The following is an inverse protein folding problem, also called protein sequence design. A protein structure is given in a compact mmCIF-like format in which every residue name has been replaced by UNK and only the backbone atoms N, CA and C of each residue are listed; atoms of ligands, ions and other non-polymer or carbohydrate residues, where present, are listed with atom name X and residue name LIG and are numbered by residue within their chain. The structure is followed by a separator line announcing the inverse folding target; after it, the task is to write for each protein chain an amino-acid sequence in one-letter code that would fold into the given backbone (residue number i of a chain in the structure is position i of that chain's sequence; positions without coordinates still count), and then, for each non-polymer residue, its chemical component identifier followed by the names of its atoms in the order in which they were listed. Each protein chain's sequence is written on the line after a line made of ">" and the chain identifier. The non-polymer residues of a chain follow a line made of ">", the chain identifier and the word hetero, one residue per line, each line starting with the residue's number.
data_IF_304024182592
#
_entry.id   IF_304024182592
#
_cell.length_a   1.000
_cell.length_b   1.000
_cell.length_c   1.000
_cell.angle_alpha   90.00
_cell.angle_beta   90.00
_cell.angle_gamma   90.00
#
_symmetry.space_group_name_H-M   'P 1'
#
loop_
_entity.id
_entity.type
_entity.pdbx_description
1 polymer ?
#
# COMPACT_ATOMS: atom_id res chain seq x y z
N UNK A 1 12.64 13.82 -30.31
CA UNK A 1 11.13 14.00 -30.16
C UNK A 1 10.23 12.58 -29.37
N UNK A 2 9.35 11.64 -30.53
CA UNK A 2 9.23 10.57 -30.00
C UNK A 2 9.59 9.50 -30.00
N UNK A 3 11.22 9.30 -29.94
CA UNK A 3 12.57 8.78 -29.72
C UNK A 3 12.83 8.37 -28.03
N UNK A 4 12.69 9.86 -27.93
CA UNK A 4 12.88 10.71 -26.82
C UNK A 4 11.69 9.95 -25.59
N UNK A 5 10.90 10.36 -25.89
CA UNK A 5 9.27 9.96 -25.40
C UNK A 5 9.59 8.82 -25.14
N UNK A 6 9.69 7.58 -26.16
CA UNK A 6 10.01 5.82 -26.02
C UNK A 6 10.76 5.98 -24.91
N UNK A 7 12.21 6.43 -24.87
CA UNK A 7 13.07 5.90 -24.56
C UNK A 7 13.13 6.50 -22.83
N UNK A 8 12.22 7.64 -22.27
CA UNK A 8 12.13 8.19 -21.27
C UNK A 8 11.10 7.11 -20.47
N UNK A 9 9.85 6.62 -21.41
CA UNK A 9 8.47 6.34 -21.25
C UNK A 9 8.56 4.54 -21.13
N UNK A 10 9.25 4.32 -21.81
CA UNK A 10 9.35 2.88 -22.47
C UNK A 10 9.10 1.90 -20.64
N UNK A 11 9.63 1.99 -19.67
CA UNK A 11 9.51 0.86 -18.15
C UNK A 11 8.02 1.22 -17.87
N UNK A 12 7.44 2.48 -17.93
CA UNK A 12 6.13 2.76 -17.90
C UNK A 12 5.23 1.84 -18.87
N UNK A 13 5.11 2.57 -20.26
CA UNK A 13 4.25 1.81 -21.05
C UNK A 13 3.98 0.63 -21.15
N UNK A 14 5.43 -0.24 -21.27
CA UNK A 14 5.07 -1.69 -21.07
C UNK A 14 4.98 -2.09 -19.28
N UNK A 15 5.23 -1.71 -17.95
CA UNK A 15 4.41 -2.12 -16.95
C UNK A 15 3.01 -1.50 -16.72
N UNK A 16 2.12 -0.99 -17.68
CA UNK A 16 1.01 -0.37 -18.00
C UNK A 16 0.19 -0.97 -19.06
N UNK A 17 1.09 -1.89 -19.75
CA UNK A 17 1.02 -3.02 -20.95
C UNK A 17 0.04 -2.28 -21.73
N UNK A 18 0.15 -0.67 -22.50
CA UNK A 18 -0.16 -0.03 -23.41
C UNK A 18 0.58 -0.97 -24.49
N UNK A 19 -0.27 -1.27 -25.45
CA UNK A 19 -0.11 -1.92 -26.61
C UNK A 19 1.09 -0.49 -27.70
N UNK A 20 2.03 -0.70 -27.98
CA UNK A 20 3.06 -0.05 -28.91
C UNK A 20 2.56 0.70 -30.08
N UNK A 21 1.36 0.27 -31.00
CA UNK A 21 0.67 1.14 -31.72
C UNK A 21 -0.04 2.19 -31.56
N UNK A 22 -0.41 2.53 -30.38
CA UNK A 22 -0.56 3.67 -29.35
C UNK A 22 0.38 4.94 -28.84
N UNK A 23 1.50 4.29 -29.05
CA UNK A 23 2.29 5.47 -28.10
C UNK A 23 2.63 6.38 -28.74
N UNK A 24 2.92 6.78 -30.24
CA UNK A 24 3.04 7.79 -31.37
C UNK A 24 1.68 8.89 -30.98
N UNK A 25 0.31 7.99 -30.95
CA UNK A 25 -0.51 9.31 -31.14
C UNK A 25 -0.68 9.42 -29.00
N UNK A 26 -0.60 8.66 -28.48
CA UNK A 26 -0.28 9.09 -26.61
C UNK A 26 1.26 10.13 -26.34
N UNK A 27 2.03 9.87 -27.39
CA UNK A 27 2.81 11.20 -27.28
C UNK A 27 2.45 12.68 -27.79
N UNK A 28 1.60 12.65 -28.92
CA UNK A 28 1.35 13.55 -29.37
C UNK A 28 0.18 14.18 -28.03
N UNK A 29 -0.56 13.46 -27.72
CA UNK A 29 -1.72 14.00 -26.81
C UNK A 29 -1.26 14.43 -24.97
N UNK A 30 -0.54 13.67 -24.63
CA UNK A 30 0.70 14.18 -23.79
C UNK A 30 1.03 15.80 -23.71
N UNK A 31 1.54 15.25 -25.12
CA UNK A 31 2.38 16.83 -25.30
C UNK A 31 1.55 17.91 -25.35
N UNK A 32 0.87 17.63 -25.96
CA UNK A 32 -0.29 19.13 -25.87
C UNK A 32 -1.54 19.30 -25.01
N UNK A 33 -1.45 18.38 -24.32
CA UNK A 33 -2.67 18.19 -22.93
C UNK A 33 -3.99 18.10 -23.77
N UNK A 34 -3.87 17.11 -25.05
CA UNK A 34 -5.33 16.78 -25.81
C UNK A 34 -5.98 16.47 -24.58
N UNK A 35 -7.24 16.36 -24.28
CA UNK A 35 -8.15 15.62 -23.65
C UNK A 35 -9.50 15.50 -24.63
N UNK A 36 -9.58 14.40 -25.46
CA UNK A 36 -10.74 14.43 -26.31
C UNK A 36 -11.97 13.20 -25.90
N UNK A 37 -11.67 12.77 -24.82
CA UNK A 37 -13.00 11.82 -24.51
C UNK A 37 -14.25 12.54 -24.68
N UNK A 38 -14.64 12.96 -24.29
CA UNK A 38 -16.38 13.87 -24.18
C UNK A 38 -16.26 13.73 -26.30
N UNK A 39 -15.55 13.28 -26.86
CA UNK A 39 -16.17 13.48 -28.44
C UNK A 39 -16.64 12.15 -28.46
N UNK A 40 -16.16 10.96 -27.49
CA UNK A 40 -15.87 9.74 -27.96
C UNK A 40 -16.62 8.91 -27.31
N UNK A 41 -17.07 9.46 -25.71
CA UNK A 41 -17.28 8.93 -24.74
C UNK A 41 -18.73 9.98 -24.37
N UNK A 42 -20.15 9.26 -23.75
CA UNK A 42 -21.10 9.83 -23.14
C UNK A 42 -21.44 8.96 -21.43
N UNK A 43 -20.98 10.18 -20.64
CA UNK A 43 -22.17 9.83 -19.31
C UNK A 43 -23.27 9.50 -19.13
N UNK A 44 -23.80 8.30 -19.04
CA UNK A 44 -25.27 8.04 -18.51
C UNK A 44 -25.70 8.17 -17.46
N UNK A 45 -26.89 8.42 -17.24
CA UNK A 45 -27.21 7.68 -15.98
C UNK A 45 -28.07 6.38 -16.24
N UNK A 46 -27.87 5.99 -14.97
CA UNK A 46 -28.90 4.23 -15.49
C UNK A 46 -30.31 4.52 -14.78
N UNK A 47 -31.16 3.98 -15.57
CA UNK A 47 -32.49 3.93 -15.56
C UNK A 47 -32.77 2.44 -14.80
N UNK A 48 -33.48 2.28 -13.68
CA UNK A 48 -33.51 0.98 -13.08
C UNK A 48 -34.90 0.97 -13.08
N UNK A 49 -35.84 1.02 -14.27
CA UNK A 49 -36.97 1.31 -14.39
C UNK A 49 -37.84 -0.36 -13.66
N UNK A 50 -37.41 -1.38 -14.20
CA UNK A 50 -38.19 -1.91 -13.58
C UNK A 50 -37.32 -3.36 -12.63
N UNK A 51 -36.53 -2.94 -12.31
CA UNK A 51 -35.41 -3.32 -10.91
C UNK A 51 -35.32 -2.61 -9.45
N UNK A 52 -35.31 -2.56 -8.28
CA UNK A 52 -35.30 -2.05 -7.39
C UNK A 52 -33.48 -2.38 -7.10
N UNK A 53 -33.32 -0.73 -7.53
CA UNK A 53 -31.73 -0.23 -6.92
C UNK A 53 -31.54 -0.91 -5.68
N UNK A 54 -30.74 -1.31 -5.46
CA UNK A 54 -29.61 -1.58 -4.40
C UNK A 54 -28.72 -0.45 -3.88
N UNK A 55 -28.49 -0.42 -2.84
CA UNK A 55 -27.62 0.48 -2.01
C UNK A 55 -25.92 0.85 -3.09
N UNK A 56 -25.55 -0.40 -3.83
CA UNK A 56 -24.56 -0.35 -4.16
C UNK A 56 -24.48 -0.16 -5.56
N UNK A 57 -25.22 -0.05 -6.17
CA UNK A 57 -25.76 -0.55 -7.91
C UNK A 57 -25.32 0.87 -8.72
N UNK A 58 -24.75 0.76 -9.31
CA UNK A 58 -24.51 2.32 -10.40
C UNK A 58 -25.44 2.88 -10.59
N UNK A 59 -24.82 4.73 -10.31
CA UNK A 59 -26.08 5.50 -10.83
C UNK A 59 -25.81 5.59 -12.14
N UNK A 60 -24.73 5.44 -12.79
CA UNK A 60 -23.86 5.83 -14.12
C UNK A 60 -23.38 4.85 -14.43
N UNK A 61 -23.32 5.13 -16.01
CA UNK A 61 -22.34 4.47 -17.14
C UNK A 61 -21.83 4.85 -18.28
N UNK A 62 -20.65 4.86 -18.48
CA UNK A 62 -20.25 5.21 -19.67
C UNK A 62 -19.93 4.52 -21.08
N UNK A 63 -20.67 5.46 -22.23
CA UNK A 63 -20.78 4.83 -23.42
C UNK A 63 -20.18 4.91 -24.45
N UNK A 64 -20.08 4.50 -25.94
CA UNK A 64 -19.48 4.75 -26.42
C UNK A 64 -20.23 5.46 -27.53
N UNK A 65 -19.95 6.81 -27.65
CA UNK A 65 -21.11 7.72 -28.45
C UNK A 65 -20.48 8.07 -30.35
N UNK A 66 -18.79 7.93 -30.85
CA UNK A 66 -18.85 8.06 -31.88
C UNK A 66 -19.25 7.09 -32.71
N UNK A 67 -19.75 8.08 -33.80
CA UNK A 67 -19.78 7.11 -35.17
C UNK A 67 -18.99 5.92 -35.62
N UNK A 68 -19.44 4.65 -35.80
CA UNK A 68 -18.40 3.64 -36.51
C UNK A 68 -18.02 2.58 -34.84
N UNK A 69 -18.27 3.50 -33.21
CA UNK A 69 -17.20 2.51 -32.45
C UNK A 69 -16.26 2.98 -32.41
N UNK A 70 -15.70 1.86 -31.90
CA UNK A 70 -13.94 1.63 -31.52
C UNK A 70 -13.46 0.69 -31.90
N UNK A 71 -12.29 0.93 -32.50
CA UNK A 71 -11.18 -0.05 -33.40
C UNK A 71 -10.59 -0.64 -32.27
N UNK A 72 -10.30 -1.62 -31.64
CA UNK A 72 -8.57 -1.90 -31.21
C UNK A 72 -7.71 -1.97 -31.52
N UNK A 73 -7.71 -2.17 -32.71
CA UNK A 73 -6.52 -2.14 -33.82
C UNK A 73 -5.84 -0.22 -34.49
N UNK A 74 -6.98 0.75 -33.93
CA UNK A 74 -6.24 1.87 -34.50
C UNK A 74 -5.92 2.48 -33.59
N UNK A 75 -4.81 2.90 -34.15
CA UNK A 75 -3.83 3.90 -32.72
C UNK A 75 -3.85 4.70 -32.72
N UNK A 76 -5.24 5.53 -33.09
CA UNK A 76 -5.75 7.01 -32.25
C UNK A 76 -6.92 6.43 -31.23
N UNK A 77 -7.57 5.14 -30.75
CA UNK A 77 -8.25 4.61 -29.75
C UNK A 77 -7.82 4.72 -28.52
N UNK A 78 -7.26 6.23 -28.19
CA UNK A 78 -6.26 6.37 -26.99
C UNK A 78 -6.25 7.37 -26.38
N UNK A 79 -6.57 7.10 -24.96
CA UNK A 79 -7.44 8.68 -24.40
C UNK A 79 -6.95 8.78 -23.07
N UNK A 80 -6.88 10.10 -22.88
CA UNK A 80 -6.62 10.67 -21.21
C UNK A 80 -7.61 10.93 -20.69
N UNK A 81 -7.55 10.64 -19.16
CA UNK A 81 -8.62 10.82 -18.36
C UNK A 81 -7.64 11.99 -17.33
N UNK A 82 -8.46 12.88 -16.72
CA UNK A 82 -7.66 13.62 -16.12
C UNK A 82 -7.64 13.07 -14.46
N UNK A 83 -6.92 13.61 -13.45
CA UNK A 83 -6.81 13.61 -12.19
C UNK A 83 -7.54 14.48 -11.66
N UNK A 84 -9.03 14.48 -11.47
CA UNK A 84 -9.82 15.32 -10.34
C UNK A 84 -8.97 16.22 -8.90
N UNK A 85 -8.36 15.11 -8.55
CA UNK A 85 -8.14 15.47 -6.86
C UNK A 85 -6.77 14.03 -7.22
N UNK A 86 -5.42 14.83 -6.61
CA UNK A 86 -4.41 14.25 -6.15
C UNK A 86 -4.02 14.41 -5.28
N UNK A 87 -3.48 13.08 -4.11
CA UNK A 87 -3.48 13.53 -2.31
C UNK A 87 -2.89 12.58 -1.47
N UNK A 88 -1.85 12.84 -0.67
CA UNK A 88 -1.24 12.13 0.06
C UNK A 88 -2.41 11.71 1.57
N UNK A 89 -2.61 10.59 2.18
CA UNK A 89 -3.69 9.97 3.38
C UNK A 89 -3.45 10.94 4.29
N UNK A 90 -2.42 11.53 5.00
CA UNK A 90 -2.36 12.95 5.94
C UNK A 90 -3.06 13.77 6.40
N UNK A 91 -3.59 14.29 4.46
CA UNK A 91 -4.18 15.49 4.22
C UNK A 91 -5.58 15.26 3.52
N UNK A 92 -5.93 14.24 3.61
CA UNK A 92 -7.64 14.71 2.93
C UNK A 92 -8.50 15.31 3.65
N UNK A 93 -8.73 14.88 4.97
CA UNK A 93 -10.03 15.83 5.74
C UNK A 93 -9.28 17.64 5.28
N UNK A 94 -7.81 17.71 5.84
CA UNK A 94 -7.43 19.41 5.71
C UNK A 94 -7.89 19.81 4.52
N UNK A 95 -7.29 19.19 3.30
CA UNK A 95 -7.85 19.49 1.93
C UNK A 95 -9.02 19.73 1.78
N UNK A 96 -9.90 18.73 2.42
CA UNK A 96 -11.60 19.17 2.17
C UNK A 96 -12.10 19.81 2.83
N UNK A 97 -11.63 20.60 3.66
CA UNK A 97 -11.84 21.82 4.61
C UNK A 97 -11.27 22.83 4.07
N UNK A 98 -10.23 23.09 3.88
CA UNK A 98 -9.47 24.16 3.33
C UNK A 98 -9.72 24.60 1.94
N UNK A 99 -10.33 24.00 1.14
CA UNK A 99 -10.54 24.30 -0.42
C UNK A 99 -12.23 23.59 -0.77
N UNK A 100 -12.71 24.73 -0.93
CA UNK A 100 -13.94 24.41 -1.21
C UNK A 100 -14.97 24.29 -2.48
N UNK A 101 -13.98 24.18 -3.45
CA UNK A 101 -13.99 24.33 -4.84
C UNK A 101 -13.78 22.27 -4.88
N UNK A 102 -12.83 21.94 -4.49
CA UNK A 102 -12.35 20.19 -4.60
C UNK A 102 -13.61 20.14 -3.31
N UNK A 103 -14.19 19.94 -2.63
CA UNK A 103 -14.94 19.41 -1.56
C UNK A 103 -16.42 19.40 -2.24
N UNK A 104 -16.61 20.44 -3.08
CA UNK A 104 -18.50 20.62 -3.60
C UNK A 104 -17.76 19.78 -5.30
N UNK A 105 -16.71 19.79 -5.75
CA UNK A 105 -16.27 18.83 -7.06
C UNK A 105 -16.69 17.21 -6.64
N UNK A 106 -15.87 16.87 -5.75
CA UNK A 106 -16.43 15.77 -4.37
C UNK A 106 -17.48 15.12 -4.36
N UNK A 107 -18.36 16.23 -3.85
CA UNK A 107 -19.11 16.14 -3.27
C UNK A 107 -20.59 15.56 -4.83
N UNK A 108 -20.40 16.18 -5.59
CA UNK A 108 -21.03 16.11 -6.80
C UNK A 108 -20.66 14.93 -7.04
N UNK A 109 -19.40 14.59 -7.53
CA UNK A 109 -19.09 13.16 -8.30
C UNK A 109 -19.85 11.95 -7.32
N UNK A 110 -19.62 12.04 -5.94
CA UNK A 110 -20.16 10.75 -5.14
C UNK A 110 -21.30 11.21 -4.66
N UNK A 111 -22.35 12.25 -5.32
CA UNK A 111 -23.50 12.32 -4.97
C UNK A 111 -23.80 12.48 -3.30
N UNK A 112 -22.66 13.47 -3.01
CA UNK A 112 -23.33 13.68 -1.15
C UNK A 112 -23.88 14.93 -1.63
N UNK A 113 -25.32 15.16 -0.91
CA UNK A 113 -26.11 15.96 -0.74
C UNK A 113 -25.22 17.64 0.15
N UNK A 114 -25.15 18.53 -0.87
CA UNK A 114 -24.94 19.58 -0.11
C UNK A 114 -25.79 20.70 0.68
N UNK A 115 -26.96 20.11 1.18
CA UNK A 115 -27.99 20.73 2.30
C UNK A 115 -27.36 20.12 3.83
N UNK A 116 -26.25 19.50 3.71
CA UNK A 116 -25.86 19.13 5.62
C UNK A 116 -24.71 20.09 6.02
N UNK A 117 -24.13 20.05 6.97
CA UNK A 117 -22.91 20.81 8.31
C UNK A 117 -22.34 20.53 6.74
N UNK A 118 -20.88 21.52 7.00
CA UNK A 118 -19.60 21.49 6.55
C UNK A 118 -18.78 20.16 6.49
N UNK A 119 -18.67 19.92 8.10
CA UNK A 119 -17.77 18.55 8.87
C UNK A 119 -18.97 17.19 8.33
N UNK A 120 -20.14 17.57 7.87
CA UNK A 120 -20.95 16.05 7.91
C UNK A 120 -20.56 15.76 6.22
N UNK A 121 -20.51 16.84 5.30
CA UNK A 121 -20.60 16.63 3.77
C UNK A 121 -18.71 16.03 4.02
N UNK A 122 -17.41 16.16 4.81
CA UNK A 122 -16.22 16.06 4.79
C UNK A 122 -16.40 14.69 5.04
N UNK A 123 -16.96 14.68 6.38
CA UNK A 123 -17.05 13.36 6.94
C UNK A 123 -17.26 11.77 5.67
N UNK A 124 -18.85 12.52 5.39
CA UNK A 124 -19.33 11.59 3.83
C UNK A 124 -18.03 11.35 2.99
N UNK A 125 -17.72 12.47 2.12
CA UNK A 125 -16.85 11.98 1.55
C UNK A 125 -15.42 11.41 1.72
N UNK A 126 -15.19 11.39 3.22
CA UNK A 126 -13.86 10.63 3.52
C UNK A 126 -14.26 9.07 3.39
N UNK A 127 -15.46 9.00 3.88
CA UNK A 127 -15.88 7.41 3.77
C UNK A 127 -16.47 6.77 2.05
N UNK A 128 -16.74 8.07 1.48
CA UNK A 128 -17.19 7.31 0.12
C UNK A 128 -16.44 7.59 -0.91
N UNK A 129 -15.07 7.97 -0.94
CA UNK A 129 -13.93 8.40 -1.98
C UNK A 129 -13.16 7.17 -1.96
N UNK A 130 -13.19 5.87 -1.12
CA UNK A 130 -12.59 5.01 -1.27
C UNK A 130 -13.23 4.04 -2.58
N UNK A 131 -14.15 4.45 -3.06
CA UNK A 131 -14.68 3.71 -4.33
C UNK A 131 -14.45 4.22 -5.57
N UNK A 132 -14.03 5.76 -5.58
CA UNK A 132 -13.39 6.13 -6.38
C UNK A 132 -11.70 5.82 -6.28
N UNK A 133 -10.68 5.94 -5.87
CA UNK A 133 -9.73 6.20 -5.18
C UNK A 133 -9.11 5.48 -6.38
N UNK A 134 -7.34 5.55 -6.61
CA UNK A 134 -6.44 4.59 -7.35
C UNK A 134 -5.47 5.27 -6.97
N UNK A 135 -4.41 4.44 -6.90
CA UNK A 135 -3.20 4.75 -6.69
C UNK A 135 -1.92 4.61 -7.31
N UNK A 136 -0.90 4.82 -7.57
CA UNK A 136 0.65 4.36 -7.97
C UNK A 136 1.55 4.77 -6.89
N UNK A 137 2.46 4.48 -7.14
CA UNK A 137 3.85 4.49 -6.65
C UNK A 137 5.06 4.77 -7.13
N UNK A 138 5.87 6.32 -7.23
CA UNK A 138 6.92 6.44 -8.62
C UNK A 138 8.60 5.72 -7.86
N UNK A 139 8.14 4.16 -8.06
CA UNK A 139 9.42 3.60 -6.88
C UNK A 139 10.47 4.08 -7.97
N UNK A 140 12.14 3.80 -7.71
CA UNK A 140 13.01 4.42 -8.26
C UNK A 140 13.01 5.41 -8.75
N UNK A 141 12.89 6.39 -8.83
CA UNK A 141 12.91 8.01 -9.36
C UNK A 141 13.38 8.41 -8.23
N UNK A 142 13.10 7.92 -6.85
CA UNK A 142 14.13 8.67 -6.03
C UNK A 142 14.72 7.97 -4.66
N UNK A 143 15.75 8.07 -4.46
CA UNK A 143 16.71 7.42 -3.32
C UNK A 143 15.92 8.06 -1.82
N UNK A 144 15.41 8.76 -1.82
CA UNK A 144 14.75 9.50 -0.54
C UNK A 144 13.05 8.52 -0.61
N UNK A 145 12.91 7.52 0.06
CA UNK A 145 11.43 6.87 0.62
C UNK A 145 10.45 7.10 0.52
N UNK A 146 10.42 8.84 1.13
CA UNK A 146 8.73 9.29 0.85
C UNK A 146 8.36 9.91 0.04
N UNK A 147 9.45 9.84 -1.01
CA UNK A 147 8.99 10.04 -2.68
C UNK A 147 8.16 9.11 -2.96
N UNK A 148 8.89 8.26 -2.87
CA UNK A 148 8.41 6.46 -2.85
C UNK A 148 7.04 6.18 -2.47
N UNK A 149 6.58 7.16 -1.61
CA UNK A 149 4.98 6.49 -1.00
C UNK A 149 4.19 6.63 -2.07
N UNK A 150 2.71 5.90 -1.50
CA UNK A 150 1.64 5.76 -2.95
C UNK A 150 0.87 7.21 -2.61
N UNK A 151 0.98 7.80 -4.09
CA UNK A 151 0.09 8.92 -4.50
C UNK A 151 -1.27 8.09 -4.73
N UNK A 152 -2.20 8.74 -3.56
CA UNK A 152 -3.80 8.44 -4.47
C UNK A 152 -4.37 9.38 -4.98
N UNK A 153 -5.81 9.16 -6.16
CA UNK A 153 -6.07 10.08 -6.86
C UNK A 153 -7.85 9.54 -7.08
N UNK A 154 -8.48 10.45 -7.48
CA UNK A 154 -9.70 10.42 -8.21
C UNK A 154 -9.89 10.99 -9.45
N UNK A 155 -9.99 9.91 -10.45
CA UNK A 155 -10.24 10.44 -12.23
C UNK A 155 -11.29 11.74 -12.31
N UNK A 156 -11.35 12.43 -13.27
CA UNK A 156 -12.28 13.19 -13.36
C UNK A 156 -13.68 12.35 -13.56
N UNK A 157 -15.46 13.22 -13.75
CA UNK A 157 -15.94 12.52 -13.71
C UNK A 157 -16.15 11.52 -14.86
N UNK A 158 -15.84 11.17 -15.93
CA UNK A 158 -15.90 10.69 -16.99
C UNK A 158 -15.03 9.24 -16.27
N UNK A 159 -13.63 9.09 -15.95
CA UNK A 159 -13.07 8.14 -15.76
C UNK A 159 -13.74 7.56 -14.45
N UNK A 160 -14.04 7.92 -13.47
CA UNK A 160 -14.52 7.72 -12.11
C UNK A 160 -15.92 6.96 -12.51
N UNK A 161 -16.75 7.09 -13.54
CA UNK A 161 -17.60 6.15 -14.09
C UNK A 161 -17.83 5.17 -14.75
N UNK A 162 -16.74 4.65 -15.05
CA UNK A 162 -16.35 3.32 -15.97
C UNK A 162 -16.25 2.24 -15.17
N UNK A 163 -17.59 1.73 -15.28
CA UNK A 163 -18.17 0.51 -14.62
C UNK A 163 -17.04 0.05 -13.99
N UNK A 164 -17.22 -1.62 -13.19
CA UNK A 164 -16.34 -3.01 -13.42
C UNK A 164 -17.18 -4.00 -14.08
N UNK A 165 -16.33 -4.61 -15.01
CA UNK A 165 -16.75 -5.99 -15.45
C UNK A 165 -15.71 -6.86 -15.14
N UNK A 166 -16.11 -8.01 -14.83
CA UNK A 166 -14.73 -9.85 -15.00
C UNK A 166 -14.72 -9.60 -16.66
N UNK A 167 -15.27 -9.06 -17.71
CA UNK A 167 -14.78 -8.75 -18.96
C UNK A 167 -14.85 -8.11 -19.82
N UNK A 168 -13.53 -7.26 -18.89
CA UNK A 168 -13.65 -5.95 -19.91
C UNK A 168 -13.38 -5.37 -21.17
N UNK A 169 -13.92 -3.96 -21.76
CA UNK A 169 -13.50 -4.05 -22.73
C UNK A 169 -12.19 -2.79 -23.13
N UNK A 170 -12.10 -2.26 -21.87
CA UNK A 170 -10.88 -1.54 -21.89
C UNK A 170 -10.36 -1.14 -21.09
N UNK A 171 -9.21 -0.71 -20.65
CA UNK A 171 -7.81 -0.66 -19.85
C UNK A 171 -7.68 0.73 -18.90
N UNK A 172 -7.83 1.31 -17.92
CA UNK A 172 -7.25 2.32 -17.28
C UNK A 172 -5.99 2.46 -16.80
N UNK A 173 -5.06 3.21 -16.62
CA UNK A 173 -3.52 2.75 -16.17
C UNK A 173 -3.25 3.99 -15.71
N UNK A 174 -2.49 4.17 -14.70
CA UNK A 174 -2.13 5.73 -14.38
C UNK A 174 -0.89 5.75 -15.35
N UNK A 175 -0.39 6.89 -15.75
CA UNK A 175 0.56 7.65 -16.40
C UNK A 175 1.13 8.43 -16.22
N UNK A 176 2.10 8.92 -15.85
CA UNK A 176 3.38 10.23 -15.67
C UNK A 176 3.78 10.54 -16.40
N UNK A 177 3.61 11.74 -17.29
CA UNK A 177 4.03 12.43 -18.05
C UNK A 177 5.06 13.28 -17.44
N UNK A 178 6.49 12.69 -17.38
CA UNK A 178 7.77 13.12 -16.63
C UNK A 178 8.55 14.44 -17.01
N UNK A 179 7.96 15.11 -18.64
CA UNK A 179 8.09 16.58 -18.91
C UNK A 179 7.81 17.67 -18.41
N UNK A 180 6.49 16.99 -18.42
CA UNK A 180 5.75 17.92 -17.41
C UNK A 180 5.05 17.53 -16.51
N UNK A 181 5.63 16.66 -15.41
CA UNK A 181 5.47 16.43 -14.36
C UNK A 181 4.11 16.16 -13.95
N UNK A 182 3.36 16.05 -15.13
CA UNK A 182 1.26 15.66 -14.73
C UNK A 182 1.36 14.23 -15.04
N UNK A 183 0.29 13.82 -14.20
CA UNK A 183 -0.37 12.16 -14.11
C UNK A 183 -1.48 12.41 -15.07
N UNK A 184 -1.68 11.41 -15.40
CA UNK A 184 -3.19 10.74 -16.33
C UNK A 184 -3.48 9.82 -15.97
N UNK A 185 -5.01 9.43 -16.01
CA UNK A 185 -4.80 7.94 -16.30
C UNK A 185 -5.27 7.88 -17.70
N UNK A 186 -4.76 6.62 -18.45
CA UNK A 186 -4.71 6.43 -19.75
C UNK A 186 -6.20 5.23 -19.96
N UNK A 187 -6.46 5.41 -20.86
CA UNK A 187 -7.75 4.85 -21.42
C UNK A 187 -7.44 4.30 -22.62
N UNK A 188 -7.37 2.67 -23.01
CA UNK A 188 -7.10 2.22 -24.33
C UNK A 188 -8.32 1.07 -24.60
N UNK A 189 -8.95 0.69 -25.55
CA UNK A 189 -9.59 -0.70 -25.82
C UNK A 189 -8.67 -1.79 -25.83
N UNK A 190 -9.34 -2.97 -25.23
CA UNK A 190 -9.09 -4.16 -25.16
C UNK A 190 -9.55 -5.22 -25.98
N UNK A 191 -10.78 -4.56 -26.33
CA UNK A 191 -11.59 -4.99 -27.56
C UNK A 191 -12.14 -3.95 -28.34
N UNK A 192 -12.47 -4.13 -29.26
CA UNK A 192 -13.81 -3.39 -30.66
C UNK A 192 -15.05 -3.15 -29.30
N UNK A 193 -15.61 -2.47 -29.45
CA UNK A 193 -16.54 -1.62 -28.74
C UNK A 193 -17.46 -0.60 -29.66
N UNK A 194 -18.71 -1.41 -30.08
CA UNK A 194 -19.74 -0.81 -30.72
C UNK A 194 -19.92 0.57 -30.31
N UNK A 195 -20.98 1.55 -31.29
CA UNK A 195 -21.64 2.67 -31.15
C UNK A 195 -22.80 2.42 -29.90
N UNK A 196 -22.91 3.25 -28.91
CA UNK A 196 -23.74 2.56 -27.84
C UNK A 196 -23.82 1.31 -26.80
N UNK A 197 -22.45 1.05 -27.08
CA UNK A 197 -22.16 -0.11 -25.81
C UNK A 197 -21.40 0.57 -24.52
N UNK A 198 -21.55 0.06 -23.78
CA UNK A 198 -21.00 0.55 -22.23
C UNK A 198 -19.59 0.06 -22.43
N UNK A 199 -18.89 1.37 -21.68
CA UNK A 199 -17.24 0.86 -21.18
C UNK A 199 -17.14 0.03 -20.19
N UNK A 200 -16.39 -0.85 -19.61
CA UNK A 200 -15.87 -1.34 -18.38
C UNK A 200 -14.38 -1.75 -18.32
N UNK A 201 -13.94 -1.63 -17.04
CA UNK A 201 -12.53 -1.98 -16.40
C UNK A 201 -12.79 -2.85 -15.75
N UNK A 202 -11.68 -3.69 -14.90
CA UNK A 202 -11.46 -4.62 -14.37
C UNK A 202 -10.92 -3.73 -13.12
N UNK A 203 -11.66 -3.40 -12.30
CA UNK A 203 -11.65 -2.56 -10.86
C UNK A 203 -9.94 -3.52 -9.94
N UNK A 204 -10.20 -4.63 -10.25
CA UNK A 204 -9.16 -5.82 -9.14
C UNK A 204 -8.16 -6.19 -10.28
N UNK A 205 -7.55 -5.54 -11.32
CA UNK A 205 -6.88 -6.50 -12.75
C UNK A 205 -5.69 -7.08 -12.02
N UNK A 206 -5.16 -8.30 -12.55
CA UNK A 206 -4.31 -9.24 -12.37
C UNK A 206 -4.86 -10.23 -11.16
N UNK A 207 -6.15 -10.19 -10.52
CA UNK A 207 -6.79 -11.55 -9.53
C UNK A 207 -7.41 -11.78 -10.54
N UNK A 208 -7.35 -12.95 -9.66
CA UNK A 208 -8.22 -14.47 -10.59
C UNK A 208 -9.58 -14.17 -10.72
N UNK A 209 -10.48 -14.47 -11.57
CA UNK A 209 -11.57 -14.69 -11.44
C UNK A 209 -12.60 -15.23 -10.60
N UNK A 210 -11.77 -16.44 -10.16
CA UNK A 210 -12.28 -17.51 -8.87
C UNK A 210 -11.87 -17.11 -7.72
N UNK A 211 -12.60 -17.12 -6.63
CA UNK A 211 -12.17 -16.86 -5.14
C UNK A 211 -12.31 -15.82 -4.61
N UNK A 212 -12.52 -16.17 -3.50
CA UNK A 212 -13.08 -15.27 -2.14
C UNK A 212 -11.81 -13.92 -2.00
N UNK A 213 -10.95 -13.81 -2.50
CA UNK A 213 -9.55 -12.43 -2.69
C UNK A 213 -10.11 -11.86 -3.59
N UNK A 214 -10.77 -12.03 -4.50
CA UNK A 214 -11.49 -11.22 -5.54
C UNK A 214 -12.85 -10.30 -5.02
N UNK A 215 -13.69 -11.24 -4.54
CA UNK A 215 -14.82 -10.60 -3.82
C UNK A 215 -14.50 -9.74 -2.52
N UNK A 216 -13.40 -10.19 -1.71
CA UNK A 216 -12.61 -9.33 -1.16
C UNK A 216 -12.47 -7.63 -1.86
N UNK A 217 -11.16 -8.18 -2.26
CA UNK A 217 -10.98 -6.75 -3.03
C UNK A 217 -12.30 -5.63 -3.46
N UNK A 218 -12.82 -6.53 -4.07
CA UNK A 218 -14.56 -5.76 -5.03
C UNK A 218 -15.31 -5.15 -3.96
N UNK A 219 -14.97 -5.75 -2.68
CA UNK A 219 -15.95 -5.18 -1.41
C UNK A 219 -16.65 -3.99 -1.62
N UNK A 220 -15.69 -2.86 -1.68
CA UNK A 220 -16.35 -1.87 -1.83
C UNK A 220 -16.96 -1.17 -2.79
N UNK A 221 -17.05 -1.90 -3.81
CA UNK A 221 -18.64 -1.28 -4.99
C UNK A 221 -19.54 -2.99 -5.30
N UNK A 222 -18.96 -3.97 -4.50
CA UNK A 222 -20.39 -5.42 -4.01
C UNK A 222 -19.45 -5.95 -2.89
N UNK A 223 -20.37 -5.69 -2.01
CA UNK A 223 -20.10 -6.07 -0.87
C UNK A 223 -20.41 -7.41 -0.77
N UNK A 224 -19.71 -8.11 0.25
CA UNK A 224 -20.20 -9.35 0.64
C UNK A 224 -19.58 -10.10 1.41
N UNK A 225 -20.23 -10.77 2.05
CA UNK A 225 -20.58 -10.94 3.44
C UNK A 225 -19.41 -12.39 3.47
N UNK A 226 -18.19 -12.23 4.65
CA UNK A 226 -17.34 -12.98 4.90
C UNK A 226 -17.76 -13.47 6.37
N UNK A 227 -18.50 -13.48 7.04
CA UNK A 227 -19.08 -13.87 8.21
C UNK A 227 -18.74 -15.51 8.44
N UNK A 228 -19.09 -16.15 7.89
CA UNK A 228 -19.09 -17.71 8.15
C UNK A 228 -17.72 -18.35 7.23
N UNK A 229 -16.62 -17.16 7.16
CA UNK A 229 -15.08 -17.51 6.61
C UNK A 229 -14.20 -17.75 7.87
N UNK A 230 -13.53 -18.58 8.28
CA UNK A 230 -12.57 -18.73 9.01
C UNK A 230 -11.70 -17.28 9.23
N UNK A 231 -11.38 -16.53 10.47
CA UNK A 231 -10.28 -15.73 10.90
C UNK A 231 -9.16 -16.29 11.73
N UNK A 232 -9.08 -17.67 11.85
CA UNK A 232 -8.13 -18.15 12.39
C UNK A 232 -6.99 -18.10 11.96
N UNK A 233 -5.73 -17.39 12.92
CA UNK A 233 -4.46 -17.11 12.15
C UNK A 233 -3.37 -18.22 12.42
N UNK A 234 -3.33 -18.77 10.89
CA UNK A 234 -2.94 -19.96 10.94
C UNK A 234 -0.84 -19.49 10.59
N UNK A 235 0.18 -20.84 11.04
CA UNK A 235 1.26 -21.06 10.83
C UNK A 235 1.77 -20.35 9.32
N UNK A 236 2.03 -19.58 9.42
CA UNK A 236 2.81 -19.26 7.25
C UNK A 236 3.69 -20.43 6.75
N UNK A 237 3.56 -20.73 5.65
CA UNK A 237 4.47 -21.67 4.95
C UNK A 237 5.71 -20.94 5.40
N UNK A 238 7.04 -22.24 5.30
CA UNK A 238 8.60 -21.68 5.55
C UNK A 238 8.97 -20.73 3.93
N UNK A 239 8.08 -21.08 2.72
CA UNK A 239 8.60 -19.94 1.86
C UNK A 239 7.92 -18.85 1.80
N UNK A 240 6.99 -18.41 2.83
CA UNK A 240 6.62 -16.99 3.04
C UNK A 240 7.52 -16.42 4.01
N UNK A 241 8.70 -16.98 5.27
CA UNK A 241 9.80 -16.46 6.15
C UNK A 241 11.09 -16.06 5.15
N UNK A 242 10.83 -16.87 3.54
CA UNK A 242 12.11 -16.28 2.60
C UNK A 242 11.55 -15.67 1.73
N UNK A 243 10.46 -15.90 1.38
CA UNK A 243 10.62 -14.60 -0.32
C UNK A 243 10.14 -13.85 -0.04
N UNK A 244 10.95 -12.48 -1.01
CA UNK A 244 10.98 -11.17 -0.80
C UNK A 244 11.45 -10.89 0.24
N UNK A 245 12.66 -11.37 0.73
CA UNK A 245 13.52 -11.47 1.56
C UNK A 245 14.82 -11.19 1.37
N UNK A 246 15.88 -10.56 1.71
CA UNK A 246 17.68 -10.65 1.26
C UNK A 246 17.95 -12.07 1.97
N UNK A 247 18.55 -12.74 0.92
CA UNK A 247 18.75 -14.15 1.15
C UNK A 247 20.29 -14.30 1.63
N UNK A 248 20.41 -14.43 2.94
CA UNK A 248 21.18 -14.94 4.26
C UNK A 248 21.70 -16.01 4.03
N UNK A 249 23.14 -16.04 4.64
CA UNK A 249 23.96 -17.12 4.95
C UNK A 249 23.92 -17.65 6.59
N UNK A 250 23.79 -18.95 7.22
CA UNK A 250 24.20 -19.23 8.71
C UNK A 250 25.76 -18.97 8.12
N UNK A 251 26.60 -18.64 9.66
CA UNK A 251 27.77 -19.20 9.85
C UNK A 251 28.10 -20.70 10.43
N UNK A 252 28.82 -21.46 9.62
CA UNK A 252 30.03 -22.68 10.06
C UNK A 252 30.40 -22.82 11.35
N UNK A 253 29.68 -23.15 12.56
CA UNK A 253 30.14 -23.06 13.61
C UNK A 253 30.97 -24.16 14.07
N UNK A 254 32.08 -24.05 13.90
CA UNK A 254 33.14 -24.95 14.31
C UNK A 254 33.46 -24.98 15.01
N UNK A 255 33.90 -23.48 16.20
CA UNK A 255 34.75 -23.58 16.80
C UNK A 255 34.42 -21.86 17.64
N UNK A 256 33.86 -21.58 19.35
CA UNK A 256 33.89 -20.61 19.87
C UNK A 256 35.35 -19.46 19.80
N UNK A 257 34.60 -18.24 19.04
CA UNK A 257 35.68 -17.46 18.89
C UNK A 257 36.74 -16.97 19.92
N UNK A 258 37.86 -16.93 19.80
CA UNK A 258 39.06 -17.13 20.66
C UNK A 258 39.12 -15.32 20.74
N UNK A 259 38.84 -14.35 22.14
CA UNK A 259 38.91 -13.23 22.48
C UNK A 259 40.48 -12.78 22.48
N UNK A 260 41.12 -11.97 22.06
CA UNK A 260 42.49 -11.93 22.09
C UNK A 260 42.78 -10.94 22.97
N UNK A 261 43.71 -11.13 24.35
CA UNK A 261 44.40 -10.34 24.97
C UNK A 261 44.49 -9.41 24.78
N UNK A 262 44.54 -8.69 23.75
CA UNK A 262 45.12 -7.09 23.48
C UNK A 262 43.99 -6.35 22.75
N UNK A 263 43.73 -5.24 22.98
CA UNK A 263 42.34 -4.16 22.46
C UNK A 263 42.27 -4.59 21.17
N UNK A 264 40.95 -4.57 21.35
CA UNK A 264 39.81 -5.13 19.90
C UNK A 264 39.94 -4.36 19.08
N UNK A 265 39.99 -4.57 17.86
CA UNK A 265 40.35 -3.82 16.78
C UNK A 265 38.63 -3.36 16.04
N UNK A 266 38.25 -2.16 16.11
CA UNK A 266 36.54 -1.87 15.86
C UNK A 266 36.39 -1.19 14.28
N UNK A 267 36.12 -1.57 13.35
CA UNK A 267 35.88 -1.01 12.56
C UNK A 267 34.21 -0.65 12.43
N UNK A 268 33.53 0.87 12.44
CA UNK A 268 32.48 1.38 12.74
C UNK A 268 32.27 2.12 11.18
N UNK A 269 30.96 2.18 10.75
CA UNK A 269 29.98 2.78 10.01
C UNK A 269 29.71 3.66 10.58
N UNK A 270 29.34 3.47 12.53
CA UNK A 270 28.34 4.72 12.88
C UNK A 270 28.94 5.61 13.46
N UNK A 271 28.98 7.02 13.46
CA UNK A 271 29.54 7.93 13.60
C UNK A 271 30.00 8.17 15.51
N UNK A 272 28.60 7.43 15.76
CA UNK A 272 28.72 7.41 17.90
C UNK A 272 29.27 6.46 18.27
N UNK A 273 29.38 5.54 17.36
CA UNK A 273 30.69 4.56 17.89
C UNK A 273 32.08 5.06 17.82
N UNK A 274 32.59 5.46 16.65
CA UNK A 274 33.46 6.30 16.59
C UNK A 274 33.89 7.36 17.65
N UNK A 275 32.77 8.28 17.56
CA UNK A 275 33.08 8.96 18.64
C UNK A 275 33.36 9.10 20.36
N UNK A 276 32.08 7.53 20.98
CA UNK A 276 32.07 7.36 22.21
C UNK A 276 32.85 5.90 22.69
N UNK A 277 33.36 5.12 21.94
CA UNK A 277 33.52 4.12 21.97
C UNK A 277 35.61 4.38 22.73
N UNK A 278 35.14 4.92 23.86
CA UNK A 278 36.61 5.04 24.66
C UNK A 278 37.31 4.21 25.39
N UNK A 279 36.52 2.90 25.80
CA UNK A 279 37.46 1.95 26.58
C UNK A 279 38.93 1.54 26.17
N UNK A 280 39.93 1.45 27.00
CA UNK A 280 40.59 1.05 26.40
C UNK A 280 40.79 -0.79 25.61
N UNK A 281 40.27 -1.46 25.68
CA UNK A 281 40.32 -2.47 25.92
C UNK A 281 39.94 -2.46 24.22
N UNK A 282 39.45 -1.27 23.56
CA UNK A 282 38.97 -1.37 22.11
C UNK A 282 39.55 0.03 21.62
N UNK A 283 39.79 -0.14 20.31
CA UNK A 283 40.88 0.80 19.41
C UNK A 283 40.26 0.75 18.21
N UNK A 284 39.47 2.10 17.55
CA UNK A 284 38.75 2.36 16.19
C UNK A 284 39.95 2.11 15.48
N UNK A 285 39.36 0.85 14.15
CA UNK A 285 40.39 1.57 12.44
C UNK A 285 40.03 1.82 11.33
N UNK A 286 40.23 1.70 10.46
CA UNK A 286 40.09 2.58 9.47
C UNK A 286 40.13 1.38 8.28
N UNK A 287 40.71 0.02 8.22
CA UNK A 287 41.01 -1.08 7.54
C UNK A 287 40.14 -1.84 7.91
N UNK A 288 39.19 -2.46 7.28
CA UNK A 288 37.40 -3.37 7.39
C UNK A 288 38.44 -4.97 7.64
N UNK A 289 39.16 -4.86 7.06
CA UNK A 289 39.98 -6.11 6.75
C UNK A 289 40.92 -7.03 7.93
N UNK A 290 41.57 -5.99 8.46
CA UNK A 290 41.92 -6.01 10.01
C UNK A 290 41.28 -5.95 11.21
N UNK A 291 40.23 -5.93 11.10
CA UNK A 291 39.07 -5.90 11.99
C UNK A 291 38.95 -7.03 13.36
N UNK A 292 38.69 -6.91 14.48
CA UNK A 292 38.67 -8.03 15.02
C UNK A 292 36.49 -7.93 15.23
N UNK A 293 35.74 -6.34 15.64
CA UNK A 293 34.56 -6.53 15.77
C UNK A 293 34.61 -5.57 14.14
N UNK A 294 33.14 -6.01 13.46
CA UNK A 294 32.35 -5.32 12.32
C UNK A 294 31.18 -4.83 12.90
N UNK A 295 31.43 -3.17 13.01
CA UNK A 295 30.34 -2.74 13.37
C UNK A 295 29.50 -1.49 12.20
N UNK A 296 28.23 -2.68 11.68
CA UNK A 296 27.77 -1.58 10.20
C UNK A 296 26.50 -1.30 10.48
N UNK A 297 26.30 -0.42 10.14
CA UNK A 297 24.62 0.22 9.62
C UNK A 297 23.81 -0.28 9.12
N UNK A 298 24.82 -0.77 7.60
CA UNK A 298 24.12 -1.82 6.50
C UNK A 298 24.04 -3.05 6.95
N UNK A 299 23.13 -3.43 6.12
CA UNK A 299 22.40 -4.98 6.17
C UNK A 299 23.76 -5.64 5.75
N UNK A 300 24.06 -6.43 7.30
CA UNK A 300 25.30 -7.69 6.47
C UNK A 300 24.59 -9.08 6.27
N UNK A 301 25.04 -9.97 5.15
CA UNK A 301 24.16 -11.23 4.45
C UNK A 301 25.34 -12.65 4.46
N UNK A 302 26.93 -12.33 4.58
CA UNK A 302 27.40 -13.34 4.15
C UNK A 302 28.42 -13.81 5.77
N UNK A 303 27.07 -13.94 6.40
CA UNK A 303 27.84 -14.70 7.83
C UNK A 303 28.65 -16.06 7.36
N UNK A 304 28.23 -16.89 6.98
CA UNK A 304 29.17 -18.45 6.12
C UNK A 304 30.93 -17.55 6.02
N UNK A 305 30.82 -16.85 5.40
CA UNK A 305 31.97 -16.27 4.27
C UNK A 305 32.68 -15.47 6.24
N UNK A 306 32.68 -15.08 6.98
CA UNK A 306 33.10 -14.56 7.77
C UNK A 306 32.96 -15.83 8.67
N UNK A 307 32.75 -16.60 9.32
CA UNK A 307 33.03 -17.22 9.87
C UNK A 307 33.90 -18.09 9.70
N UNK A 308 33.83 -18.72 8.28
CA UNK A 308 35.42 -19.56 7.31
C UNK A 308 36.49 -18.65 7.79
N UNK A 309 36.59 -17.34 7.05
CA UNK A 309 37.77 -16.73 6.80
C UNK A 309 38.17 -15.91 7.90
N UNK A 310 37.84 -15.32 8.68
CA UNK A 310 37.60 -14.63 10.03
C UNK A 310 36.36 -15.16 11.13
N UNK A 311 37.36 -16.39 11.67
CA UNK A 311 36.33 -17.28 12.68
C UNK A 311 36.49 -16.32 13.86
N UNK A 312 37.50 -15.38 14.05
CA UNK A 312 37.73 -14.40 15.11
C UNK A 312 37.33 -13.05 15.67
N UNK A 313 36.18 -13.17 14.39
CA UNK A 313 35.73 -11.36 13.97
C UNK A 313 33.81 -11.76 14.35
N UNK A 314 33.98 -10.78 14.87
CA UNK A 314 32.59 -10.58 15.37
C UNK A 314 32.05 -9.55 14.41
N UNK A 315 30.59 -9.26 14.39
CA UNK A 315 29.71 -8.61 13.97
C UNK A 315 28.43 -8.39 14.44
N UNK A 316 27.98 -7.08 14.86
CA UNK A 316 26.86 -6.29 15.40
C UNK A 316 25.64 -7.09 14.73
N UNK A 317 25.11 -8.18 14.45
CA UNK A 317 23.93 -7.92 13.73
C UNK A 317 23.78 -9.64 13.75
N UNK A 318 22.29 -10.12 13.98
CA UNK A 318 22.57 -11.73 13.93
C UNK A 318 21.97 -11.99 12.26
N UNK A 319 21.81 -13.20 11.91
CA UNK A 319 21.21 -13.84 10.63
C UNK A 319 19.66 -14.43 10.96
N UNK A 320 19.03 -13.70 10.13
CA UNK A 320 18.05 -13.84 10.03
C UNK A 320 17.28 -13.10 10.84
N UNK A 321 17.74 -11.65 11.77
CA UNK A 321 17.13 -10.92 12.89
C UNK A 321 16.03 -10.08 12.40
N UNK A 322 15.70 -10.53 11.10
CA UNK A 322 14.41 -10.04 10.47
C UNK A 322 13.18 -10.70 11.39
N UNK A 323 13.40 -11.54 11.42
CA UNK A 323 12.02 -12.47 11.84
C UNK A 323 11.98 -11.98 12.76
N UNK A 324 12.22 -10.97 13.39
CA UNK A 324 11.74 -10.18 14.49
C UNK A 324 11.91 -8.39 14.49
N UNK A 325 12.56 -8.10 13.75
CA UNK A 325 12.66 -6.78 13.20
C UNK A 325 11.52 -5.99 11.97
N UNK A 326 10.97 -7.05 11.52
CA UNK A 326 9.81 -6.62 10.48
C UNK A 326 8.53 -7.01 10.76
N UNK A 327 7.88 -6.46 10.63
CA UNK A 327 6.42 -6.16 11.60
C UNK A 327 5.96 -7.64 11.23
N UNK A 328 5.62 -7.92 10.13
CA UNK A 328 5.04 -9.25 9.34
C UNK A 328 5.54 -10.50 10.00
N UNK A 329 6.61 -10.59 10.35
CA UNK A 329 7.43 -12.02 10.83
C UNK A 329 6.95 -11.45 12.17
N UNK A 330 7.60 -10.74 12.93
CA UNK A 330 7.27 -10.72 13.98
C UNK A 330 5.66 -11.01 14.51
N UNK A 331 4.84 -10.80 13.81
CA UNK A 331 3.57 -11.04 14.03
C UNK A 331 3.17 -12.75 14.08
N UNK A 332 3.79 -13.08 12.82
CA UNK A 332 3.59 -14.55 12.91
C UNK A 332 4.04 -15.18 14.20
N UNK A 333 5.62 -14.47 14.38
CA UNK A 333 6.10 -15.52 15.42
C UNK A 333 5.98 -15.47 16.74
N UNK A 334 5.20 -14.22 17.46
CA UNK A 334 4.71 -13.57 18.76
C UNK A 334 3.49 -14.36 18.84
N UNK A 335 2.85 -15.50 17.76
CA UNK A 335 1.65 -16.44 18.25
C UNK A 335 1.85 -17.55 17.96
N UNK A 336 2.91 -17.75 17.75
CA UNK A 336 3.84 -19.34 16.92
C UNK A 336 3.16 -20.14 18.14
N UNK A 337 2.76 -20.30 19.79
CA UNK A 337 3.04 -21.03 20.60
C UNK A 337 1.59 -20.84 21.34
N UNK A 338 0.72 -20.26 20.39
CA UNK A 338 -0.97 -20.13 20.85
C UNK A 338 -1.67 -21.02 20.19
N UNK A 339 -2.07 -22.13 20.90
CA UNK A 339 -3.11 -23.32 20.57
C UNK A 339 -4.25 -22.66 20.12
N UNK A 340 -4.64 -21.46 21.50
CA UNK A 340 -6.37 -21.08 20.67
C UNK A 340 -5.79 -19.55 20.35
N UNK A 341 -6.95 -19.37 19.24
CA UNK A 341 -6.43 -17.68 18.40
C UNK A 341 -6.82 -16.75 19.44
N UNK A 342 -8.23 -17.07 19.66
CA UNK A 342 -9.15 -15.78 19.99
C UNK A 342 -9.60 -16.25 21.29
N UNK A 343 -10.20 -15.14 22.12
CA UNK A 343 -11.40 -15.53 23.23
C UNK A 343 -12.37 -15.23 22.26
N UNK A 344 -13.81 -16.11 22.77
CA UNK A 344 -14.85 -16.50 21.68
C UNK A 344 -15.88 -15.29 22.00
N UNK A 345 -15.83 -14.77 23.19
CA UNK A 345 -16.71 -13.67 23.58
C UNK A 345 -16.34 -12.45 23.29
N UNK A 346 -14.77 -11.80 23.68
CA UNK A 346 -14.07 -10.63 23.26
C UNK A 346 -13.76 -10.50 21.62
N UNK A 347 -13.36 -11.60 20.83
CA UNK A 347 -12.92 -11.67 20.35
C UNK A 347 -10.66 -11.22 20.15
N UNK A 348 -11.29 -10.76 21.19
CA UNK A 348 -9.56 -10.99 21.18
C UNK A 348 -8.30 -11.77 21.06
N UNK A 349 -6.95 -11.86 19.96
CA UNK A 349 -6.80 -12.62 19.73
C UNK A 349 -5.55 -12.87 20.53
N UNK A 350 -5.01 -14.23 21.09
CA UNK A 350 -3.48 -14.85 21.74
C UNK A 350 -2.57 -14.11 21.17
N UNK A 351 -0.91 -13.72 21.47
CA UNK A 351 -1.35 -13.86 22.97
C UNK A 351 -1.74 -12.55 23.53
N UNK A 352 -2.20 -12.11 24.85
CA UNK A 352 -2.83 -10.69 24.82
C UNK A 352 -1.80 -9.08 24.85
N UNK A 353 -0.78 -9.72 25.00
CA UNK A 353 0.29 -8.30 24.70
C UNK A 353 0.25 -8.07 23.58
N UNK A 354 0.44 -9.12 22.16
CA UNK A 354 0.15 -8.18 21.15
C UNK A 354 -1.30 -8.34 20.65
N UNK A 355 -1.17 -6.83 20.37
CA UNK A 355 -2.72 -6.61 19.56
C UNK A 355 -2.99 -7.13 18.02
N UNK A 356 -4.59 -7.72 18.29
CA UNK A 356 -4.53 -8.16 17.40
C UNK A 356 -4.42 -7.96 15.66
N UNK A 357 -3.33 -8.54 15.11
CA UNK A 357 -2.44 -8.44 13.57
C UNK A 357 -2.53 -9.53 12.78
N UNK A 358 -3.26 -9.11 11.67
CA UNK A 358 -3.82 -9.79 10.40
C UNK A 358 -2.16 -9.22 9.45
N UNK A 359 -1.60 -9.95 8.54
CA UNK A 359 -1.06 -9.72 7.74
C UNK A 359 -2.44 -9.95 5.92
N UNK A 360 -2.36 -8.72 5.42
CA UNK A 360 -3.52 -8.47 4.52
C UNK A 360 -2.66 -9.12 2.69
N UNK A 361 -1.67 -9.38 2.94
CA UNK A 361 -1.04 -10.21 1.66
C UNK A 361 -1.70 -11.56 1.67
N UNK A 362 -1.68 -12.47 3.18
CA UNK A 362 -1.72 -13.79 3.07
C UNK A 362 -3.45 -13.72 3.57
N UNK A 363 -3.46 -13.22 5.17
CA UNK A 363 -4.84 -12.99 6.02
C UNK A 363 -6.03 -12.34 5.27
N UNK A 364 -6.24 -11.78 3.84
CA UNK A 364 -6.65 -10.86 4.03
C UNK A 364 -8.53 -11.18 4.15
N UNK A 365 -8.36 -12.46 3.59
CA UNK A 365 -10.01 -12.67 4.06
C UNK A 365 -10.81 -13.48 5.51
N UNK A 366 -9.56 -13.59 6.16
CA UNK A 366 -9.58 -14.21 7.67
C UNK A 366 -9.74 -12.42 8.16
N UNK A 367 -9.01 -11.79 7.88
CA UNK A 367 -8.93 -10.26 8.51
C UNK A 367 -10.81 -9.59 8.41
N UNK A 368 -10.91 -9.42 7.17
CA UNK A 368 -12.13 -9.24 6.80
C UNK A 368 -13.43 -10.39 7.26
N UNK A 369 -13.45 -10.99 7.29
CA UNK A 369 -14.18 -11.90 8.34
C UNK A 369 -14.25 -11.70 9.90
N UNK A 370 -13.15 -11.25 10.66
CA UNK A 370 -13.01 -10.97 11.83
C UNK A 370 -13.72 -9.40 11.85
N UNK A 371 -13.21 -8.86 10.90
CA UNK A 371 -13.47 -6.87 11.05
C UNK A 371 -15.50 -7.40 10.94
N UNK A 372 -16.13 -8.14 9.94
CA UNK A 372 -17.33 -8.01 10.14
C UNK A 372 -17.77 -8.74 11.20
N UNK A 373 -17.30 -9.99 11.99
CA UNK A 373 -17.97 -10.85 13.15
C UNK A 373 -17.80 -9.57 14.63
N UNK A 374 -16.84 -8.83 14.53
CA UNK A 374 -16.51 -7.68 15.39
C UNK A 374 -17.21 -6.40 15.23
N UNK A 375 -18.03 -5.92 13.85
CA UNK A 375 -19.50 -4.97 13.65
C UNK A 375 -20.73 -5.77 13.86
N UNK A 376 -20.83 -7.26 13.95
CA UNK A 376 -21.85 -7.66 14.48
C UNK A 376 -22.03 -7.72 15.81
N UNK A 377 -21.04 -8.27 16.49
CA UNK A 377 -21.21 -8.24 17.91
C UNK A 377 -20.73 -6.42 18.66
N UNK A 378 -21.11 -5.15 17.95
CA UNK A 378 -21.00 -4.08 18.21
C UNK A 378 -19.62 -3.69 19.08
N UNK A 379 -18.49 -4.72 18.80
CA UNK A 379 -17.18 -4.10 18.99
C UNK A 379 -15.95 -2.91 18.08
N UNK A 380 -15.65 -2.21 18.76
CA UNK A 380 -14.68 -1.30 18.12
C UNK A 380 -13.95 -1.72 16.93
N UNK A 381 -13.65 -1.14 16.14
CA UNK A 381 -13.24 -1.27 14.54
C UNK A 381 -12.41 -0.66 14.47
N UNK A 382 -11.45 -0.06 15.28
CA UNK A 382 -10.65 1.00 14.78
C UNK A 382 -9.24 0.51 14.59
N UNK A 383 -8.49 0.58 13.79
CA UNK A 383 -7.20 -0.12 13.29
C UNK A 383 -6.08 0.32 12.71
N UNK A 384 -4.89 -0.28 12.67
CA UNK A 384 -3.81 0.91 12.32
C UNK A 384 -2.76 -0.09 11.19
N UNK A 385 -2.81 0.20 9.74
CA UNK A 385 -2.56 -0.27 8.86
C UNK A 385 -0.95 0.25 8.93
N UNK A 386 0.32 -0.57 8.97
CA UNK A 386 1.52 -0.69 8.82
C UNK A 386 2.50 -0.99 7.76
N UNK A 387 3.26 -1.02 6.75
CA UNK A 387 4.00 -1.65 5.71
C UNK A 387 5.18 -2.00 6.78
N UNK A 388 5.12 -3.49 6.23
CA UNK A 388 6.30 -4.63 6.50
C UNK A 388 7.38 -3.80 7.01
N UNK A 389 7.98 -3.36 6.62
CA UNK A 389 9.54 -2.69 6.89
C UNK A 389 9.81 -1.19 6.22
N UNK A 390 9.14 -0.57 6.77
CA UNK A 390 9.10 1.06 6.11
C UNK A 390 9.27 1.15 8.20
N UNK A 391 9.81 2.39 8.95
CA UNK A 391 9.82 3.43 9.74
C UNK A 391 9.46 4.80 9.76
N UNK A 392 9.24 5.68 10.99
CA UNK A 392 9.14 6.62 11.26
C UNK A 392 7.78 7.28 10.85
N UNK A 393 7.01 6.34 11.47
CA UNK A 393 5.66 6.05 10.68
C UNK A 393 4.89 6.38 9.08
N UNK A 394 5.97 6.43 8.58
CA UNK A 394 5.96 6.37 6.49
C UNK A 394 4.64 5.02 6.18
N UNK A 395 3.85 5.30 5.62
CA UNK A 395 2.63 4.78 4.79
C UNK A 395 1.89 4.08 6.39
N UNK A 396 1.59 4.68 7.08
CA UNK A 396 0.83 4.53 8.34
C UNK A 396 -0.57 5.27 8.25
N UNK A 397 -1.86 4.48 8.60
CA UNK A 397 -2.67 4.67 8.72
C UNK A 397 -3.62 4.34 9.50
N UNK A 398 -4.81 5.28 10.29
CA UNK A 398 -5.33 4.68 11.67
C UNK A 398 -7.22 4.85 10.89
N UNK A 399 -7.97 4.06 10.67
CA UNK A 399 -9.19 4.13 9.96
C UNK A 399 -9.75 2.68 10.84
N UNK A 400 -11.21 3.39 10.96
CA UNK A 400 -12.47 2.24 11.05
C UNK A 400 -13.30 1.82 9.97
N UNK A 401 -12.62 2.32 8.49
CA UNK A 401 -13.80 1.93 7.38
C UNK A 401 -13.03 0.31 6.88
N UNK A 402 -13.83 -0.14 6.49
CA UNK A 402 -13.32 -1.02 6.12
C UNK A 402 -13.01 -1.12 4.28
N UNK A 403 -13.47 -0.05 3.62
CA UNK A 403 -13.20 -0.13 2.15
C UNK A 403 -11.58 0.60 2.39
N UNK A 404 -11.22 1.92 3.12
CA UNK A 404 -10.54 2.32 3.40
C UNK A 404 -9.30 1.16 3.11
N UNK A 405 -9.40 -0.01 4.15
CA UNK A 405 -8.66 -1.06 4.94
C UNK A 405 -8.07 -1.04 3.68
N UNK A 406 -8.99 -2.16 2.37
CA UNK A 406 -9.09 -2.88 1.08
C UNK A 406 -8.47 -1.92 0.19
N UNK A 407 -8.70 -0.82 0.28
CA UNK A 407 -7.64 0.41 -0.83
C UNK A 407 -6.12 0.25 -0.28
N UNK A 408 -5.92 0.42 0.78
CA UNK A 408 -4.68 0.65 0.81
C UNK A 408 -3.82 -0.57 1.31
N UNK A 409 -4.58 -1.67 1.24
CA UNK A 409 -4.10 -3.51 1.11
C UNK A 409 -3.34 -3.02 -0.30
N UNK A 410 -4.00 -2.62 -1.00
CA UNK A 410 -3.05 -2.73 -2.87
C UNK A 410 -2.31 -1.90 -2.87
N UNK A 411 -1.91 -0.91 -2.12
CA UNK A 411 -0.39 0.23 -2.57
C UNK A 411 0.51 -0.64 -2.08
N UNK A 412 0.69 -1.73 -0.93
CA UNK A 412 1.88 -2.76 -1.04
C UNK A 412 1.50 -3.48 0.21
N UNK A 413 2.99 -4.18 0.55
CA UNK A 413 2.61 -5.30 1.51
C UNK A 413 2.05 -4.28 3.08
N UNK A 414 0.94 -4.81 3.84
CA UNK A 414 0.91 -4.44 5.35
C UNK A 414 0.40 -5.63 5.90
N UNK A 415 0.38 -5.05 7.07
CA UNK A 415 0.00 -5.49 8.59
C UNK A 415 -1.28 -4.54 8.72
N UNK A 416 -2.19 -5.12 9.30
CA UNK A 416 -3.29 -4.42 9.91
C UNK A 416 -3.56 -4.88 11.40
N UNK A 417 -3.40 -4.30 12.22
CA UNK A 417 -3.57 -4.26 13.75
C UNK A 417 -4.55 -3.40 14.39
N UNK A 418 -5.17 -4.11 15.75
CA UNK A 418 -6.01 -3.39 16.02
C UNK A 418 -5.43 -1.84 17.14
N UNK A 419 -6.14 -1.12 16.53
CA UNK A 419 -5.62 -0.06 17.51
C UNK A 419 -5.79 0.33 18.95
N UNK A 420 -5.09 0.90 19.67
CA UNK A 420 -5.20 0.75 20.97
C UNK A 420 -5.56 2.26 21.44
N UNK A 421 -7.24 1.69 21.82
CA UNK A 421 -7.77 3.23 21.71
C UNK A 421 -7.93 3.76 22.86
N UNK A 422 -7.60 3.28 24.42
CA UNK A 422 -7.23 3.54 25.83
C UNK A 422 -5.99 3.47 25.92
N UNK A 423 -5.33 4.40 25.50
CA UNK A 423 -3.18 4.16 25.93
C UNK A 423 -3.50 5.27 27.12
N UNK A 424 -2.72 5.20 27.38
CA UNK A 424 -2.10 5.59 28.91
C UNK A 424 -1.62 7.09 28.67
N UNK A 425 -2.47 8.16 28.93
CA UNK A 425 -1.83 9.51 28.25
C UNK A 425 -0.93 10.20 29.69
N UNK A 426 -0.28 11.12 29.19
CA UNK A 426 0.78 11.74 29.76
C UNK A 426 0.45 13.12 29.94
N UNK A 427 0.20 13.77 30.98
CA UNK A 427 0.23 15.48 30.71
C UNK A 427 1.15 16.01 30.91
N UNK A 428 1.26 17.31 29.57
CA UNK A 428 2.29 17.81 29.19
C UNK A 428 1.90 19.18 30.05
N UNK A 429 2.70 19.69 31.09
CA UNK A 429 2.78 21.33 31.38
C UNK A 429 2.55 22.29 30.61
N UNK A 430 3.82 22.29 29.61
CA UNK A 430 4.50 22.86 28.79
C UNK A 430 3.06 23.08 27.58
N UNK A 431 2.19 22.35 27.65
CA UNK A 431 1.50 22.48 25.96
C UNK A 431 0.03 22.47 26.95
N UNK A 432 -0.34 22.34 28.31
CA UNK A 432 -1.26 22.54 28.59
C UNK A 432 -2.29 20.81 28.31
N UNK A 433 -1.58 20.13 27.33
CA UNK A 433 -2.29 19.00 26.56
C UNK A 433 -1.85 17.81 27.25
N UNK A 434 -2.89 16.51 27.08
CA UNK A 434 -2.20 14.96 27.61
C UNK A 434 -1.74 14.41 26.27
N UNK A 435 -0.88 13.37 26.17
CA UNK A 435 -0.56 12.98 25.00
C UNK A 435 -0.15 11.53 25.23
N UNK A 436 -0.37 10.80 23.99
CA UNK A 436 0.09 9.58 23.88
C UNK A 436 1.64 9.38 24.08
N UNK A 437 2.12 7.86 24.42
CA UNK A 437 3.42 7.81 24.61
C UNK A 437 3.51 6.45 23.96
N UNK A 438 5.01 5.83 24.03
CA UNK A 438 5.61 4.83 24.01
C UNK A 438 6.96 4.68 24.71
N UNK A 439 7.25 3.38 24.72
CA UNK A 439 8.45 3.01 26.00
C UNK A 439 9.10 2.36 25.24
N UNK A 440 10.64 2.85 24.80
CA UNK A 440 11.25 2.17 24.03
C UNK A 440 12.75 1.66 24.91
N UNK A 441 12.31 0.04 25.13
CA UNK A 441 13.80 -0.25 25.85
C UNK A 441 14.89 -0.95 24.15
N UNK A 442 15.75 -1.08 25.18
CA UNK A 442 17.09 -1.35 24.03
C UNK A 442 17.67 -2.78 24.71
N UNK A 443 17.63 -3.78 24.34
CA UNK A 443 18.13 -4.95 24.46
C UNK A 443 19.42 -5.19 23.78
N UNK A 444 20.36 -6.17 24.69
CA UNK A 444 21.34 -6.49 24.16
C UNK A 444 21.10 -7.30 24.49
N UNK A 445 21.46 -8.92 23.32
CA UNK A 445 21.75 -10.04 22.86
C UNK A 445 23.01 -10.66 22.75
N UNK A 446 23.47 -11.42 23.77
CA UNK A 446 24.66 -12.58 24.43
C UNK A 446 24.76 -13.77 23.45
#
# INVERSE_FOLDING_TARGET
>A
MYEEFVTLHKPQLLACGIPEIFWPVLHQKVKDDHLDTCNVFQVLQIDYEDDVKEDNDPLYTVQVSCQGGINVDNPTNIYLIDHAWSFRLSNIRRKLLEIPSLRQRMANLMDVDNASDENDIVDTICKEMWKYCSSYSMRGLSENIEDNMPVWYIMDELGSRIQHSNDPNVRVVPFLYLCKQITYSILFPIKSIAQNENITRDFVEGVSNEGLKRAALLHPWYPYDFKAESFNQNEPTKEYFLNGRVDETLPLIQSVPNIKSRPLKVFTQYKYVQEYLKHPNFVICDDESSADILWYTQHFKNYENLSVNRPNCFVNQFPFENVLTIKDLLSAVCRRKCIKHHDENTLETYPYWLPTTYNLEIELIEFISYFQNRCEKNLDNTWILKPFNLARGLDTHITNDLNCILQISRSGPKIVQKYIESPLLFFRPDTKKSVKFDIRYVLLLK
#
